data_IF_966068591569
#
_entry.id   IF_966068591569
#
_cell.length_a   1.000
_cell.length_b   1.000
_cell.length_c   1.000
_cell.angle_alpha   90.00
_cell.angle_beta   90.00
_cell.angle_gamma   90.00
#
_symmetry.space_group_name_H-M   'P 1'
#
loop_
_entity.id
_entity.type
_entity.pdbx_description
1 polymer ?
#
# COMPACT_ATOMS: atom_id res chain seq x y z
N UNK A 1 -1.80 -14.06 17.00
CA UNK A 1 -1.18 -13.55 15.91
C UNK A 1 -1.51 -14.53 14.64
N UNK A 2 -1.88 -13.65 13.61
CA UNK A 2 -2.18 -14.54 12.21
C UNK A 2 -1.40 -13.24 11.21
N UNK A 3 -0.91 -14.29 10.26
CA UNK A 3 -0.34 -13.61 9.43
C UNK A 3 -0.49 -13.65 7.65
N UNK A 4 -0.80 -12.76 7.36
CA UNK A 4 -1.38 -13.15 5.96
C UNK A 4 -0.70 -12.47 4.86
N UNK A 5 0.03 -13.51 3.99
CA UNK A 5 0.93 -13.53 3.08
C UNK A 5 0.18 -13.44 1.26
N UNK A 6 -0.08 -12.46 0.86
CA UNK A 6 -1.06 -12.81 -0.69
C UNK A 6 0.47 -12.68 -1.38
N UNK A 7 0.65 -13.72 -2.08
CA UNK A 7 1.86 -14.05 -3.54
C UNK A 7 1.15 -14.14 -4.46
N UNK A 8 2.15 -14.29 -5.39
CA UNK A 8 1.82 -14.57 -6.92
C UNK A 8 1.10 -15.68 -7.46
N UNK A 9 1.17 -16.64 -6.44
CA UNK A 9 0.88 -18.41 -6.01
C UNK A 9 -0.04 -18.59 -5.05
N UNK A 10 -0.77 -17.76 -4.29
CA UNK A 10 -1.60 -17.95 -3.62
C UNK A 10 -1.59 -17.69 -2.05
N UNK A 11 -2.72 -17.48 -1.46
CA UNK A 11 -3.16 -16.78 -0.01
C UNK A 11 -2.19 -17.93 1.14
N UNK A 12 -1.27 -17.12 1.64
CA UNK A 12 -0.76 -18.18 2.67
C UNK A 12 -0.97 -17.30 3.95
N UNK A 13 -1.21 -18.69 5.04
CA UNK A 13 -1.43 -17.54 6.35
C UNK A 13 -0.10 -18.25 7.42
N UNK A 14 0.09 -17.36 8.48
CA UNK A 14 1.12 -17.25 9.54
C UNK A 14 0.59 -17.80 10.87
N UNK A 15 0.18 -18.49 11.26
CA UNK A 15 -0.41 -18.80 12.46
C UNK A 15 0.33 -19.23 13.38
N UNK A 16 1.40 -18.85 13.65
CA UNK A 16 2.17 -18.97 15.53
C UNK A 16 2.83 -20.72 15.03
N UNK A 17 2.85 -21.35 14.55
CA UNK A 17 3.39 -22.82 14.08
C UNK A 17 3.89 -22.51 12.66
N UNK A 18 3.72 -22.26 11.94
CA UNK A 18 4.51 -22.07 10.80
C UNK A 18 3.56 -21.79 9.85
N UNK A 19 4.17 -21.53 8.22
CA UNK A 19 3.23 -21.53 7.19
C UNK A 19 2.30 -22.23 6.71
N UNK A 20 0.86 -22.07 6.98
CA UNK A 20 0.04 -23.24 6.23
C UNK A 20 -0.33 -23.71 5.02
N UNK A 21 -0.80 -24.39 4.02
CA UNK A 21 -1.04 -25.02 3.17
C UNK A 21 -1.43 -23.87 2.71
N UNK A 22 -1.17 -23.03 1.01
CA UNK A 22 -1.69 -22.46 0.52
C UNK A 22 -3.70 -21.86 0.17
N UNK A 23 -4.49 -21.13 0.51
CA UNK A 23 -5.57 -20.84 -0.35
C UNK A 23 -5.13 -20.25 -1.55
N UNK A 24 -5.86 -20.47 -2.56
CA UNK A 24 -5.79 -20.57 -3.98
C UNK A 24 -4.95 -20.88 -4.50
N UNK A 25 -4.72 -21.73 -4.67
CA UNK A 25 -2.82 -22.40 -5.10
C UNK A 25 -3.22 -21.94 -6.74
N UNK A 26 -1.84 -21.45 -6.66
CA UNK A 26 -1.47 -21.38 -8.66
C UNK A 26 -2.21 -19.70 -9.18
N UNK A 27 -3.54 -19.22 -8.15
CA UNK A 27 -3.76 -17.68 -8.16
C UNK A 27 -2.51 -16.30 -7.83
N UNK A 28 -2.71 -15.08 -8.29
CA UNK A 28 -2.07 -14.42 -7.71
C UNK A 28 -2.78 -13.69 -6.86
N UNK A 29 -2.43 -13.29 -5.33
CA UNK A 29 -3.92 -12.48 -4.69
C UNK A 29 -2.83 -11.52 -4.72
N UNK A 30 -2.96 -10.33 -4.69
CA UNK A 30 -3.33 -8.97 -5.26
C UNK A 30 -3.30 -8.26 -3.86
N UNK A 31 -3.73 -8.40 -3.12
CA UNK A 31 -4.35 -7.33 -1.85
C UNK A 31 -4.86 -8.74 -1.09
N UNK A 32 -4.87 -8.39 0.63
CA UNK A 32 -5.52 -9.14 1.12
C UNK A 32 -5.98 -7.75 2.33
N UNK A 33 -7.15 -7.99 3.04
CA UNK A 33 -7.63 -6.97 4.29
C UNK A 33 -8.57 -8.20 5.22
N UNK A 34 -7.71 -8.13 6.36
CA UNK A 34 -8.31 -8.67 7.86
C UNK A 34 -9.09 -7.79 8.11
N UNK A 35 -10.13 -7.74 7.98
CA UNK A 35 -11.25 -6.72 8.55
C UNK A 35 -11.34 -6.94 10.34
N UNK A 36 -12.13 -5.48 10.91
CA UNK A 36 -11.79 -5.70 12.13
C UNK A 36 -13.14 -6.44 12.65
N UNK A 37 -13.96 -7.06 12.13
CA UNK A 37 -14.99 -8.10 12.73
C UNK A 37 -14.82 -9.33 12.50
N UNK A 38 -13.44 -9.48 11.84
CA UNK A 38 -13.03 -10.86 12.01
C UNK A 38 -13.09 -11.59 10.05
N UNK A 39 -13.73 -10.90 9.88
CA UNK A 39 -13.95 -10.86 7.87
C UNK A 39 -12.63 -10.81 7.18
N UNK A 40 -12.32 -11.68 6.10
CA UNK A 40 -11.09 -11.45 5.33
C UNK A 40 -11.41 -11.18 4.37
N UNK A 41 -10.82 -10.81 3.67
CA UNK A 41 -11.03 -10.52 2.03
C UNK A 41 -9.38 -10.93 1.22
N UNK A 42 -9.54 -11.67 -0.35
CA UNK A 42 -8.38 -11.91 -0.96
C UNK A 42 -8.94 -11.55 -2.23
N UNK A 43 -7.99 -10.23 -2.59
CA UNK A 43 -8.20 -9.80 -4.15
C UNK A 43 -7.53 -11.19 -5.18
N UNK A 44 -7.81 -11.71 -6.10
CA UNK A 44 -7.13 -12.17 -7.08
C UNK A 44 -6.75 -11.78 -8.46
N UNK A 45 -6.09 -11.73 -9.27
CA UNK A 45 -5.64 -11.30 -9.64
C UNK A 45 -5.69 -12.16 -11.20
N UNK A 46 -6.41 -12.65 -12.21
CA UNK A 46 -6.18 -13.68 -12.91
C UNK A 46 -6.14 -13.70 -14.47
N UNK A 47 -5.72 -12.71 -14.60
CA UNK A 47 -5.11 -11.81 -15.88
C UNK A 47 -6.43 -11.73 -17.10
N UNK A 48 -6.20 -12.45 -18.01
CA UNK A 48 -7.48 -12.49 -18.93
C UNK A 48 -8.55 -12.88 -18.49
N UNK A 49 -8.87 -14.17 -17.38
CA UNK A 49 -9.96 -14.10 -16.44
C UNK A 49 -10.55 -13.21 -15.50
N UNK A 50 -10.24 -11.81 -15.20
CA UNK A 50 -10.76 -10.90 -15.08
C UNK A 50 -9.91 -11.08 -13.09
N UNK A 51 -10.26 -9.88 -12.24
CA UNK A 51 -9.99 -10.14 -11.45
C UNK A 51 -11.02 -10.55 -10.33
N UNK A 52 -10.85 -10.89 -9.49
CA UNK A 52 -11.59 -12.16 -8.37
C UNK A 52 -11.77 -11.17 -7.27
N UNK A 53 -13.14 -11.06 -6.48
CA UNK A 53 -13.19 -11.05 -4.75
C UNK A 53 -13.27 -12.40 -4.26
N UNK A 54 -12.73 -12.78 -3.19
CA UNK A 54 -12.94 -13.69 -1.97
C UNK A 54 -13.21 -13.39 -0.80
N UNK A 55 -14.55 -13.68 -0.04
CA UNK A 55 -14.55 -13.32 1.70
C UNK A 55 -14.65 -14.68 2.32
N UNK A 56 -14.00 -14.36 3.34
CA UNK A 56 -14.43 -15.42 4.26
C UNK A 56 -15.23 -15.18 5.51
N UNK A 57 -15.72 -15.74 5.96
CA UNK A 57 -16.44 -15.00 7.27
C UNK A 57 -15.69 -16.20 8.80
N UNK A 58 -15.03 -17.16 8.73
CA UNK A 58 -14.65 -18.12 9.57
C UNK A 58 -12.64 -18.20 9.60
N UNK A 59 -12.52 -16.99 9.36
CA UNK A 59 -10.72 -16.50 9.38
C UNK A 59 -10.27 -17.57 8.61
N UNK A 60 -10.80 -17.65 7.07
CA UNK A 60 -9.92 -17.85 6.10
C UNK A 60 -10.34 -19.90 6.27
N UNK A 61 -10.64 -20.69 6.81
CA UNK A 61 -11.43 -21.70 6.38
C UNK A 61 -12.35 -22.20 5.10
N UNK A 62 -13.14 -21.13 4.81
CA UNK A 62 -13.82 -21.30 3.99
C UNK A 62 -14.26 -19.90 3.12
N UNK A 63 -13.83 -20.33 2.19
CA UNK A 63 -14.34 -18.81 0.63
C UNK A 63 -15.32 -18.76 0.14
N UNK A 64 -16.07 -17.68 -0.07
CA UNK A 64 -16.97 -17.32 -1.10
C UNK A 64 -16.63 -16.49 -2.33
N UNK A 65 -16.98 -16.15 -3.29
CA UNK A 65 -16.63 -15.27 -4.53
C UNK A 65 -17.61 -14.48 -4.05
N UNK A 66 -17.61 -13.01 -4.03
CA UNK A 66 -18.86 -11.49 -4.00
C UNK A 66 -17.86 -11.05 -5.29
N UNK A 67 -18.42 -9.92 -5.43
CA UNK A 67 -18.37 -8.70 -6.27
C UNK A 67 -17.30 -8.33 -6.11
N UNK A 68 -16.90 -8.23 -7.46
CA UNK A 68 -14.92 -7.22 -7.50
C UNK A 68 -15.75 -6.18 -8.14
N UNK A 69 -14.89 -4.93 -7.76
CA UNK A 69 -15.34 -3.62 -8.79
C UNK A 69 -15.33 -3.51 -9.82
N UNK A 70 -16.49 -3.28 -10.70
CA UNK A 70 -16.67 -2.46 -11.99
C UNK A 70 -16.89 -1.57 -12.22
N UNK A 71 -16.59 -0.48 -13.29
CA UNK A 71 -16.25 0.29 -14.30
C UNK A 71 -17.74 -0.05 -15.22
N UNK A 72 -18.16 1.47 -14.93
CA UNK A 72 -19.41 1.75 -15.92
C UNK A 72 -18.98 1.97 -17.68
N UNK A 73 -19.80 1.42 -18.30
CA UNK A 73 -19.67 1.37 -19.65
C UNK A 73 -18.83 2.73 -20.19
N UNK A 74 -17.46 2.61 -20.90
CA UNK A 74 -16.78 4.00 -21.38
C UNK A 74 -17.45 4.28 -22.26
N UNK A 75 -18.30 5.67 -22.33
CA UNK A 75 -19.18 6.32 -23.10
C UNK A 75 -18.29 6.59 -24.48
N UNK A 76 -19.17 6.08 -25.35
CA UNK A 76 -18.67 6.22 -26.94
C UNK A 76 -18.23 7.47 -27.58
N UNK A 77 -16.76 7.44 -28.07
CA UNK A 77 -16.21 8.96 -28.63
C UNK A 77 -15.48 9.50 -27.30
N UNK A 78 -15.50 8.99 -26.01
CA UNK A 78 -14.87 9.26 -25.41
C UNK A 78 -13.24 9.74 -25.36
N UNK A 79 -12.31 10.52 -24.70
CA UNK A 79 -11.26 11.33 -25.02
C UNK A 79 -10.04 10.86 -23.88
N UNK A 80 -10.81 9.54 -23.17
CA UNK A 80 -10.07 8.94 -22.07
C UNK A 80 -9.47 8.04 -22.16
N UNK A 81 -7.76 7.96 -22.28
CA UNK A 81 -6.71 7.32 -22.61
C UNK A 81 -6.59 5.93 -22.23
N UNK A 82 -7.51 6.38 -20.97
CA UNK A 82 -7.46 5.39 -19.47
C UNK A 82 -8.75 4.20 -20.16
N UNK A 83 -8.47 2.92 -20.53
CA UNK A 83 -9.61 2.20 -20.46
C UNK A 83 -10.39 1.81 -19.19
N UNK A 84 -12.19 1.97 -19.11
CA UNK A 84 -13.32 1.46 -18.24
C UNK A 84 -13.12 0.23 -17.91
N UNK A 85 -11.85 -0.66 -17.42
CA UNK A 85 -11.89 -2.12 -17.58
C UNK A 85 -10.90 -2.27 -16.23
N UNK A 86 -11.67 -3.19 -15.32
CA UNK A 86 -11.09 -3.29 -13.56
C UNK A 86 -9.57 -4.23 -14.71
N UNK A 87 -8.22 -3.92 -14.43
CA UNK A 87 -6.83 -4.39 -14.22
C UNK A 87 -6.71 -5.72 -12.98
N UNK A 88 -6.57 -4.81 -12.09
CA UNK A 88 -6.08 -5.16 -10.55
C UNK A 88 -6.61 -3.88 -9.75
N UNK A 89 -7.44 -5.21 -8.15
CA UNK A 89 -7.51 -4.08 -7.30
C UNK A 89 -6.59 -4.02 -6.43
N UNK A 90 -5.97 -2.83 -6.06
CA UNK A 90 -4.80 -2.37 -5.71
C UNK A 90 -4.59 -2.25 -3.80
N UNK A 91 -5.22 -1.41 -3.52
CA UNK A 91 -5.66 -1.57 -2.39
C UNK A 91 -7.30 -1.53 -2.19
N UNK A 92 -7.11 -2.50 -0.69
CA UNK A 92 -7.97 -2.74 -0.39
C UNK A 92 -8.57 -1.97 1.59
N UNK A 93 -8.97 -1.17 1.54
CA UNK A 93 -9.45 -1.46 3.15
C UNK A 93 -10.62 -1.12 3.50
N UNK A 94 -10.98 -0.96 5.15
CA UNK A 94 -12.03 -0.97 5.73
C UNK A 94 -12.55 0.04 6.74
N UNK A 95 -13.54 0.96 7.33
CA UNK A 95 -14.17 1.67 7.93
C UNK A 95 -14.53 0.96 9.08
N UNK A 96 -15.26 -0.24 9.32
CA UNK A 96 -16.00 -1.29 9.78
C UNK A 96 -16.93 -1.11 9.26
N UNK A 97 -17.68 -0.04 8.80
CA UNK A 97 -19.34 -0.09 7.69
C UNK A 97 -18.79 -0.36 6.50
N UNK A 98 -18.14 0.41 5.87
CA UNK A 98 -17.65 0.45 4.21
C UNK A 98 -16.39 -0.03 3.76
N UNK A 99 -16.47 -0.80 2.90
CA UNK A 99 -14.91 -1.21 1.98
C UNK A 99 -14.90 -0.28 0.70
N UNK A 100 -13.34 0.08 1.01
CA UNK A 100 -13.17 1.11 -0.49
C UNK A 100 -11.92 0.21 -0.55
N UNK A 101 -12.25 0.44 -2.29
CA UNK A 101 -11.13 -0.46 -2.88
C UNK A 101 -10.54 0.75 -4.21
N UNK A 102 -9.14 0.62 -4.04
CA UNK A 102 -8.20 1.66 -5.27
C UNK A 102 -8.09 0.55 -6.41
N UNK A 103 -8.03 0.84 -7.36
CA UNK A 103 -8.10 -0.20 -8.91
C UNK A 103 -6.59 0.35 -9.23
N UNK A 104 -6.70 0.19 -10.75
CA UNK A 104 -5.85 0.10 -11.94
C UNK A 104 -7.04 -0.49 -12.94
N UNK A 105 -7.21 0.41 -13.73
CA UNK A 105 -7.11 1.71 -13.63
C UNK A 105 -7.39 2.66 -12.16
N UNK A 106 -7.12 3.99 -12.02
CA UNK A 106 -7.14 4.68 -11.33
C UNK A 106 -8.60 4.82 -10.25
N UNK A 107 -9.28 3.92 -10.35
CA UNK A 107 -10.84 4.57 -9.80
C UNK A 107 -10.65 4.23 -8.45
N UNK A 108 -11.37 4.70 -7.51
CA UNK A 108 -11.94 4.70 -6.08
C UNK A 108 -13.28 3.91 -5.96
N UNK A 109 -13.32 2.59 -5.35
CA UNK A 109 -14.92 2.06 -5.22
C UNK A 109 -15.22 2.43 -3.56
N UNK A 110 -16.58 2.01 -3.19
CA UNK A 110 -16.78 1.71 -2.12
C UNK A 110 -18.17 0.57 -2.39
N UNK A 111 -18.38 -0.24 -1.31
CA UNK A 111 -19.16 -0.98 -0.82
C UNK A 111 -19.64 -0.85 0.51
N UNK A 112 -20.81 -0.55 0.86
CA UNK A 112 -21.54 -0.82 2.13
C UNK A 112 -22.60 -1.92 2.52
N UNK A 113 -22.07 -2.86 1.71
CA UNK A 113 -23.05 -4.70 1.51
C UNK A 113 -21.73 -5.60 1.82
N UNK A 114 -20.48 -5.35 2.59
CA UNK A 114 -19.59 -6.02 2.48
C UNK A 114 -19.19 -6.80 1.29
N UNK A 115 -18.82 -6.05 0.19
CA UNK A 115 -18.37 -6.45 -1.29
C UNK A 115 -19.57 -7.16 -2.19
N UNK A 116 -21.13 -7.29 -1.59
CA UNK A 116 -21.96 -7.74 -2.67
C UNK A 116 -22.28 -6.86 -3.69
N UNK A 117 -21.66 -5.26 -3.66
CA UNK A 117 -22.16 -4.35 -4.79
C UNK A 117 -20.90 -3.18 -4.56
N UNK A 118 -20.77 -2.92 -5.97
CA UNK A 118 -19.64 -1.82 -5.50
C UNK A 118 -19.94 -0.71 -6.34
N UNK A 119 -19.55 0.99 -5.94
CA UNK A 119 -20.02 2.20 -6.19
C UNK A 119 -18.81 3.03 -6.48
N UNK A 120 -18.70 3.63 -7.98
CA UNK A 120 -17.45 4.17 -8.41
C UNK A 120 -18.00 5.88 -7.40
N UNK A 121 -16.70 5.59 -7.41
CA UNK A 121 -16.49 7.43 -6.55
C UNK A 121 -16.43 8.43 -7.66
N UNK A 122 -17.67 8.59 -7.84
CA UNK A 122 -17.66 9.76 -9.37
C UNK A 122 -17.00 11.18 -9.08
N UNK A 123 -16.92 11.48 -8.15
CA UNK A 123 -16.59 12.38 -7.24
C UNK A 123 -15.15 12.82 -7.31
N UNK A 124 -14.31 11.21 -7.17
CA UNK A 124 -13.42 11.60 -7.57
C UNK A 124 -12.78 11.21 -9.40
N UNK A 125 -13.34 10.27 -9.80
CA UNK A 125 -13.09 9.75 -11.08
C UNK A 125 -13.25 10.44 -12.21
N UNK A 126 -14.46 11.56 -11.96
CA UNK A 126 -14.77 12.53 -12.83
C UNK A 126 -13.70 13.79 -12.49
N UNK A 127 -12.81 14.01 -11.84
CA UNK A 127 -11.70 15.31 -11.46
C UNK A 127 -10.79 15.18 -13.12
N UNK A 128 -11.03 16.41 -13.43
CA UNK A 128 -10.45 17.08 -14.73
C UNK A 128 -9.06 16.42 -14.53
N UNK A 129 -8.21 16.66 -13.48
CA UNK A 129 -6.60 16.07 -13.53
C UNK A 129 -6.86 14.87 -13.57
N UNK A 130 -7.06 13.68 -13.11
CA UNK A 130 -7.53 12.92 -13.60
C UNK A 130 -6.68 12.02 -14.78
N UNK A 131 -7.11 12.86 -16.02
CA UNK A 131 -6.73 12.57 -17.25
C UNK A 131 -5.44 12.76 -17.45
N UNK A 132 -3.98 13.69 -16.49
CA UNK A 132 -2.93 13.67 -16.78
C UNK A 132 -2.52 12.48 -15.55
N UNK A 133 -3.03 12.07 -15.18
CA UNK A 133 -2.47 10.72 -13.84
C UNK A 133 -1.55 9.74 -14.72
N UNK A 134 -0.48 9.12 -14.47
CA UNK A 134 0.41 8.03 -15.20
C UNK A 134 0.52 6.74 -13.81
N UNK A 135 0.91 5.77 -14.77
CA UNK A 135 1.21 4.14 -14.15
C UNK A 135 1.95 4.15 -13.43
N UNK A 136 3.48 4.87 -13.08
CA UNK A 136 3.68 4.66 -12.20
C UNK A 136 4.21 3.16 -12.06
N UNK A 137 4.84 2.84 -13.43
CA UNK A 137 5.45 1.47 -13.28
C UNK A 137 4.33 0.38 -14.02
N UNK A 138 3.06 0.83 -14.32
CA UNK A 138 2.05 0.20 -15.09
C UNK A 138 1.41 0.95 -15.69
N UNK A 139 1.08 0.41 -17.03
CA UNK A 139 0.31 1.22 -18.39
C UNK A 139 -0.67 1.89 -18.00
N UNK A 140 -1.19 2.14 -16.99
CA UNK A 140 -1.97 2.54 -16.58
C UNK A 140 -2.14 2.91 -14.79
N UNK A 141 -3.02 4.16 -14.34
CA UNK A 141 -2.77 4.94 -13.38
C UNK A 141 -3.31 4.09 -12.11
N UNK A 142 -3.11 4.00 -10.65
CA UNK A 142 -3.73 3.16 -10.23
C UNK A 142 -3.80 4.05 -8.78
N UNK A 143 -4.88 3.79 -7.62
CA UNK A 143 -5.07 4.18 -6.85
C UNK A 143 -4.45 2.74 -5.20
N UNK A 144 -3.13 3.04 -4.87
CA UNK A 144 -2.55 1.70 -3.83
C UNK A 144 -2.67 2.26 -2.60
N UNK A 145 -2.74 3.35 -2.46
CA UNK A 145 -2.76 3.47 -1.04
C UNK A 145 -4.24 4.38 -0.10
N UNK A 146 -4.98 3.80 0.75
CA UNK A 146 -6.05 4.38 1.21
C UNK A 146 -5.69 4.69 2.74
N UNK A 147 -5.92 5.92 3.52
CA UNK A 147 -5.79 5.76 5.02
C UNK A 147 -6.87 6.52 5.43
N UNK A 148 -7.18 5.90 6.08
CA UNK A 148 -8.72 6.29 6.53
C UNK A 148 -8.55 6.51 7.98
N UNK A 149 -9.42 7.83 8.59
CA UNK A 149 -9.77 8.47 9.50
C UNK A 149 -9.88 7.59 10.89
N UNK A 150 -9.46 6.53 11.68
CA UNK A 150 -10.45 6.00 12.61
C UNK A 150 -11.12 6.41 13.70
N UNK A 151 -11.01 8.23 13.55
CA UNK A 151 -11.53 8.95 14.45
C UNK A 151 -12.88 9.95 13.71
N UNK A 152 -12.56 9.91 12.18
CA UNK A 152 -13.31 10.23 11.25
C UNK A 152 -13.57 9.46 10.15
N UNK A 153 -13.97 8.45 9.94
CA UNK A 153 -14.01 7.46 8.72
C UNK A 153 -15.03 8.44 7.19
N UNK A 154 -15.43 9.99 7.41
CA UNK A 154 -15.49 10.65 6.89
C UNK A 154 -13.83 11.45 5.80
N UNK A 155 -13.00 11.61 6.71
CA UNK A 155 -11.88 11.91 5.91
C UNK A 155 -10.78 10.71 5.57
N UNK A 156 -10.78 10.77 4.51
CA UNK A 156 -9.84 9.82 4.02
C UNK A 156 -8.97 9.86 2.94
N UNK A 157 -7.36 9.86 2.79
CA UNK A 157 -6.84 10.15 1.77
C UNK A 157 -5.95 9.33 0.96
N UNK A 158 -6.05 9.05 -0.38
CA UNK A 158 -5.88 8.49 -1.08
C UNK A 158 -4.31 8.72 -2.02
N UNK A 159 -3.32 7.43 -2.54
CA UNK A 159 -2.45 8.11 -3.44
C UNK A 159 -2.47 7.24 -4.23
N UNK A 160 -2.51 7.89 -5.60
CA UNK A 160 -2.22 7.45 -7.17
C UNK A 160 -0.61 7.02 -7.42
N UNK A 161 -0.51 6.40 -8.19
CA UNK A 161 0.52 6.42 -8.71
C UNK A 161 0.84 7.24 -10.09
N UNK A 162 1.69 8.33 -9.57
CA UNK A 162 1.76 9.32 -10.92
C UNK A 162 0.52 10.14 -10.96
N UNK A 163 0.28 11.25 -9.77
CA UNK A 163 -1.16 11.46 -9.89
C UNK A 163 -1.73 12.44 -8.26
N UNK A 164 -0.30 11.86 -7.44
CA UNK A 164 -0.21 12.75 -6.11
C UNK A 164 -1.22 12.21 -5.00
N UNK A 165 -1.94 13.18 -3.91
CA UNK A 165 -2.28 12.43 -2.88
C UNK A 165 -3.83 13.24 -3.08
N UNK A 166 -4.74 12.80 -2.68
CA UNK A 166 -6.11 13.64 -2.79
C UNK A 166 -6.94 12.64 -1.48
N UNK A 167 -7.48 14.16 -0.91
CA UNK A 167 -8.45 13.80 0.37
C UNK A 167 -9.68 14.46 0.26
N UNK A 168 -10.61 13.78 0.94
CA UNK A 168 -11.87 14.11 1.43
C UNK A 168 -12.19 14.31 2.64
N UNK A 169 -13.33 15.08 3.14
CA UNK A 169 -13.71 15.23 4.30
C UNK A 169 -15.21 14.90 4.90
N UNK A 170 -15.66 14.63 3.86
CA UNK A 170 -17.16 14.17 3.87
C UNK A 170 -17.32 13.01 3.47
N UNK A 171 -16.65 12.49 3.60
CA UNK A 171 -16.90 10.93 2.79
C UNK A 171 -16.90 10.15 1.58
N UNK A 172 -15.96 10.85 0.70
CA UNK A 172 -16.16 10.92 -0.70
C UNK A 172 -16.80 12.11 -1.62
N UNK A 173 -17.71 12.58 -0.78
CA UNK A 173 -18.61 13.73 -1.89
C UNK A 173 -17.93 14.76 -2.97
N UNK A 174 -16.54 15.25 -2.02
CA UNK A 174 -15.55 15.99 -2.38
C UNK A 174 -14.32 15.52 -2.24
N UNK A 175 -13.49 16.32 -3.60
CA UNK A 175 -11.69 15.61 -3.35
C UNK A 175 -11.04 16.71 -3.45
N UNK A 176 -10.08 17.00 -2.76
CA UNK A 176 -9.08 17.75 -2.95
C UNK A 176 -7.58 17.53 -2.81
N UNK A 177 -6.58 17.70 -3.70
CA UNK A 177 -5.50 17.28 -3.78
C UNK A 177 -4.63 18.14 -2.67
N UNK A 178 -3.66 17.00 -2.60
CA UNK A 178 -3.13 17.28 -0.97
C UNK A 178 -1.64 16.59 -1.09
N UNK A 179 -0.85 17.02 -1.97
CA UNK A 179 0.61 16.90 -2.24
C UNK A 179 1.25 18.21 -2.25
N UNK A 180 1.29 18.68 -1.87
CA UNK A 180 1.35 20.20 -1.46
C UNK A 180 2.64 20.13 -0.72
N UNK A 181 4.11 20.39 -1.14
CA UNK A 181 5.67 20.45 -0.30
C UNK A 181 6.09 19.24 -0.84
N UNK A 182 5.59 18.16 -1.60
CA UNK A 182 6.51 17.12 -2.58
C UNK A 182 7.11 17.42 -3.54
N UNK A 183 8.10 16.96 -4.05
CA UNK A 183 8.38 17.42 -5.29
C UNK A 183 8.61 15.48 -6.47
N UNK A 184 8.92 16.21 -7.48
CA UNK A 184 9.23 15.12 -8.52
C UNK A 184 10.65 15.39 -9.47
N UNK A 185 11.66 15.18 -9.29
CA UNK A 185 12.52 15.49 -9.57
C UNK A 185 12.92 15.00 -11.61
N UNK A 186 12.43 14.02 -11.67
CA UNK A 186 12.25 13.17 -12.97
C UNK A 186 11.01 14.47 -13.92
N UNK A 187 10.40 15.44 -13.40
CA UNK A 187 9.55 16.30 -14.20
C UNK A 187 10.22 17.75 -14.31
N UNK A 188 9.68 17.83 -15.61
CA UNK A 188 10.69 19.54 -15.77
C UNK A 188 10.74 20.77 -14.52
N UNK A 189 11.66 21.24 -14.39
CA UNK A 189 12.21 22.37 -13.76
C UNK A 189 10.46 23.37 -12.89
N UNK A 190 9.83 23.22 -13.65
CA UNK A 190 8.41 24.26 -13.46
C UNK A 190 7.00 23.58 -13.35
N UNK A 191 7.79 21.95 -13.47
CA UNK A 191 6.82 20.73 -13.07
C UNK A 191 6.82 20.50 -12.26
N UNK A 192 8.01 20.32 -11.49
CA UNK A 192 8.52 19.89 -10.19
C UNK A 192 7.53 19.81 -9.03
N UNK A 193 7.16 20.94 -8.58
CA UNK A 193 6.32 20.95 -7.33
C UNK A 193 4.52 20.80 -7.86
N UNK A 194 4.77 20.26 -9.19
CA UNK A 194 2.98 20.08 -9.45
C UNK A 194 2.61 18.49 -8.47
N UNK A 195 1.27 18.81 -7.92
CA UNK A 195 0.59 18.42 -6.61
C UNK A 195 0.46 17.09 -7.66
N UNK A 196 -0.36 17.00 -9.13
CA UNK A 196 -0.85 16.04 -9.44
C UNK A 196 0.66 14.96 -10.35
N UNK A 197 1.52 15.61 -10.43
CA UNK A 197 2.80 14.78 -11.09
C UNK A 197 3.44 14.24 -10.03
N UNK A 198 2.94 14.05 -8.82
CA UNK A 198 3.96 12.84 -7.54
C UNK A 198 4.00 12.25 -7.86
N UNK A 199 4.38 10.80 -7.86
CA UNK A 199 5.07 9.71 -7.84
C UNK A 199 4.76 8.86 -6.33
N UNK A 200 3.80 8.72 -5.89
CA UNK A 200 3.69 8.13 -4.32
C UNK A 200 3.66 6.75 -4.59
N UNK A 201 4.68 6.51 -3.84
CA UNK A 201 4.93 4.94 -3.69
C UNK A 201 3.44 4.15 -2.36
N UNK A 202 3.55 4.29 -1.42
CA UNK A 202 3.00 4.26 0.00
C UNK A 202 2.49 5.67 0.33
N UNK A 203 1.92 5.39 0.86
CA UNK A 203 0.78 6.57 2.20
C UNK A 203 0.23 5.88 3.58
N UNK A 204 0.85 5.89 4.53
CA UNK A 204 0.01 5.70 5.83
C UNK A 204 -0.40 6.97 6.67
N UNK A 205 -0.91 6.48 7.40
CA UNK A 205 -1.25 7.78 8.52
C UNK A 205 -1.13 7.29 10.11
N UNK A 206 -0.83 7.85 11.14
CA UNK A 206 -0.44 7.15 12.30
C UNK A 206 -1.96 6.59 13.01
N UNK A 207 -2.88 5.66 13.39
CA UNK A 207 -4.24 5.77 13.55
C UNK A 207 -4.57 6.49 15.08
N UNK A 208 -3.43 6.80 15.60
CA UNK A 208 -3.68 7.51 16.97
C UNK A 208 -3.56 9.14 16.73
N UNK A 209 -2.80 9.40 15.99
CA UNK A 209 -2.45 10.65 15.21
C UNK A 209 -2.78 10.66 14.01
N UNK A 210 -4.05 10.72 13.45
CA UNK A 210 -4.21 10.39 11.61
C UNK A 210 -3.94 11.72 11.06
N UNK A 211 -3.87 12.93 11.91
CA UNK A 211 -2.90 14.26 11.00
C UNK A 211 -1.37 14.07 11.07
N UNK A 212 -0.94 12.97 11.64
CA UNK A 212 0.54 12.98 11.36
C UNK A 212 0.08 11.43 9.87
N UNK A 213 0.91 11.87 9.20
CA UNK A 213 1.18 11.17 7.83
C UNK A 213 2.61 10.95 7.23
N UNK A 214 3.05 9.94 6.67
CA UNK A 214 4.28 9.21 6.30
C UNK A 214 4.00 8.52 5.07
N UNK A 215 4.73 9.08 3.61
CA UNK A 215 4.85 8.78 2.44
C UNK A 215 6.13 8.13 1.92
N UNK A 216 6.09 7.30 1.30
CA UNK A 216 7.30 6.96 0.43
C UNK A 216 7.05 7.06 -0.29
N UNK A 217 7.94 8.00 -1.75
CA UNK A 217 7.40 8.56 -2.51
C UNK A 217 9.12 8.54 -3.35
N UNK A 218 8.27 7.91 -4.77
CA UNK A 218 9.76 8.09 -6.01
C UNK A 218 11.26 9.13 -5.49
N UNK A 219 10.93 9.90 -4.92
CA UNK A 219 12.20 11.08 -4.88
C UNK A 219 12.63 10.87 -3.40
N UNK A 220 12.07 9.92 -2.40
CA UNK A 220 12.04 10.19 -1.16
C UNK A 220 11.39 10.13 -0.15
N UNK A 221 11.55 10.34 1.23
CA UNK A 221 10.33 10.08 2.25
C UNK A 221 9.53 11.24 2.45
N UNK A 222 8.55 11.15 2.83
CA UNK A 222 7.50 12.62 3.03
C UNK A 222 7.25 12.19 3.99
N UNK A 223 6.96 13.67 5.28
CA UNK A 223 6.05 13.80 6.30
C UNK A 223 4.98 14.36 6.50
N UNK A 224 3.59 14.47 6.48
CA UNK A 224 3.09 15.76 7.12
C UNK A 224 2.36 15.64 8.71
N UNK A 225 2.23 17.06 9.34
CA UNK A 225 2.06 16.57 10.97
C UNK A 225 0.70 17.55 10.88
N UNK A 226 -0.09 18.06 9.90
CA UNK A 226 -1.17 18.83 9.65
C UNK A 226 -2.47 18.29 8.78
N UNK A 227 -2.18 16.98 8.55
CA UNK A 227 -3.04 16.07 8.01
C UNK A 227 -3.03 16.54 6.32
N UNK A 228 -2.30 16.53 6.15
CA UNK A 228 -1.69 16.21 4.76
C UNK A 228 -1.90 17.28 3.93
N UNK A 229 -1.94 18.83 4.70
CA UNK A 229 -2.35 19.73 3.71
C UNK A 229 -0.72 20.45 3.68
N UNK A 230 0.40 20.08 4.12
CA UNK A 230 1.55 20.41 3.79
C UNK A 230 2.56 19.17 3.83
N UNK A 231 3.54 18.71 3.66
CA UNK A 231 4.49 17.71 3.11
C UNK A 231 6.08 18.01 3.32
N UNK A 232 6.91 17.50 4.32
CA UNK A 232 7.77 17.55 4.25
C UNK A 232 9.08 16.49 4.25
N UNK A 233 10.22 17.14 3.31
CA UNK A 233 11.13 16.11 2.79
C UNK A 233 12.18 15.36 3.81
N UNK A 234 12.02 14.40 4.25
CA UNK A 234 12.97 13.49 5.50
C UNK A 234 14.24 13.27 4.38
N UNK A 235 15.42 14.16 4.79
CA UNK A 235 16.65 13.57 3.87
C UNK A 235 17.61 12.86 4.95
N UNK A 236 16.71 12.88 6.02
CA UNK A 236 18.17 11.60 6.97
C UNK A 236 18.08 10.53 7.04
N UNK A 237 17.19 9.97 5.90
CA UNK A 237 16.81 8.75 6.32
C UNK A 237 18.21 8.28 5.14
N UNK A 238 18.43 6.91 5.61
CA UNK A 238 20.01 6.29 4.80
C UNK A 238 19.50 4.61 4.65
N UNK A 239 19.65 3.74 4.25
CA UNK A 239 21.35 4.07 3.31
C UNK A 239 20.93 4.95 2.20
N UNK A 240 19.72 4.57 1.79
CA UNK A 240 18.97 5.54 0.38
C UNK A 240 17.29 6.19 0.67
N UNK A 241 17.67 7.13 0.03
CA UNK A 241 15.52 7.45 0.03
C UNK A 241 15.23 7.67 -0.55
N UNK A 242 15.15 6.13 -1.67
CA UNK A 242 14.17 5.50 -2.64
C UNK A 242 13.86 3.83 -1.80
N UNK A 243 12.41 3.84 -2.07
CA UNK A 243 11.86 2.69 -2.10
C UNK A 243 10.40 2.44 -2.20
N UNK A 244 9.63 1.33 -1.94
CA UNK A 244 8.51 1.46 -2.13
C UNK A 244 7.36 1.19 -0.72
N UNK A 245 7.79 0.61 0.85
CA UNK A 245 7.58 0.58 1.61
C UNK A 245 7.52 1.14 2.85
N UNK A 246 6.33 1.31 3.37
CA UNK A 246 6.38 2.59 4.74
C UNK A 246 5.29 1.64 5.75
N UNK A 247 6.05 1.52 6.85
CA UNK A 247 4.80 1.19 7.95
C UNK A 247 5.32 2.52 9.40
N UNK A 248 3.84 2.83 10.02
CA UNK A 248 4.21 4.06 10.65
C UNK A 248 3.33 3.51 12.09
N UNK A 249 4.26 3.37 13.74
CA UNK A 249 3.75 2.83 14.35
C UNK A 249 2.31 3.08 15.34
N UNK A 250 1.11 2.15 15.31
CA UNK A 250 0.18 2.93 15.56
C UNK A 250 -0.20 3.46 16.49
N UNK A 251 0.18 3.92 17.43
CA UNK A 251 0.54 5.16 18.72
C UNK A 251 1.36 5.89 18.85
N UNK A 252 2.42 5.74 18.08
CA UNK A 252 3.85 6.92 18.04
C UNK A 252 3.85 7.28 17.01
N UNK A 253 3.27 8.72 16.10
CA UNK A 253 3.59 8.88 14.92
C UNK A 253 5.03 9.68 14.57
N UNK A 254 6.17 9.34 15.34
CA UNK A 254 6.72 9.62 15.34
C UNK A 254 8.04 8.44 15.03
N UNK A 255 7.88 7.65 15.16
CA UNK A 255 8.30 6.00 15.16
C UNK A 255 7.16 5.11 13.81
N UNK A 256 8.44 5.15 12.62
CA UNK A 256 8.36 4.78 11.34
C UNK A 256 9.59 3.67 10.58
N UNK A 257 9.11 2.78 9.95
CA UNK A 257 9.99 2.02 9.19
C UNK A 257 10.00 2.04 7.74
N UNK A 258 11.05 1.75 6.97
CA UNK A 258 10.99 1.88 6.01
C UNK A 258 11.94 0.77 5.11
N UNK A 259 12.19 0.21 4.04
CA UNK A 259 12.79 -0.81 3.63
C UNK A 259 13.53 0.10 2.00
N UNK A 260 14.74 0.75 2.27
CA UNK A 260 15.57 1.62 1.06
C UNK A 260 15.73 0.29 0.16
N UNK A 261 15.76 0.57 -1.10
CA UNK A 261 16.37 -0.06 -2.38
C UNK A 261 17.20 1.28 -2.88
N UNK A 262 18.25 0.93 -4.32
CA UNK A 262 19.15 1.59 -4.68
C UNK A 262 18.77 3.24 -5.25
N UNK A 263 17.79 2.41 -6.26
CA UNK A 263 17.26 3.20 -6.83
C UNK A 263 16.23 2.77 -8.18
N UNK A 264 14.92 3.69 -8.29
CA UNK A 264 14.28 3.10 -9.97
C UNK A 264 14.35 2.22 -10.61
N UNK A 265 15.81 2.64 -11.11
CA UNK A 265 16.52 1.94 -12.28
C UNK A 265 17.71 0.49 -11.59
N UNK A 266 17.34 0.81 -10.26
CA UNK A 266 18.43 -0.53 -9.91
C UNK A 266 17.57 -0.44 -8.43
N UNK A 267 16.19 -1.53 -8.41
CA UNK A 267 15.24 -1.94 -7.76
C UNK A 267 15.88 -2.95 -6.69
N UNK A 268 17.16 -2.96 -6.25
CA UNK A 268 17.53 -4.15 -5.36
C UNK A 268 18.16 -3.12 -4.00
N UNK A 269 18.29 -3.91 -2.63
CA UNK A 269 19.05 -3.61 -1.56
C UNK A 269 20.18 -2.65 -1.93
N UNK A 270 20.76 -1.71 -1.17
CA UNK A 270 22.17 -0.76 -1.17
C UNK A 270 23.09 -1.84 -0.86
N UNK A 271 24.45 -2.21 -1.75
CA UNK A 271 25.36 -3.12 -1.36
C UNK A 271 24.91 -4.47 -1.19
N UNK A 272 23.76 -5.14 -2.02
CA UNK A 272 23.14 -6.06 -1.82
C UNK A 272 23.62 -6.85 -0.22
N UNK A 273 22.90 -5.78 0.52
CA UNK A 273 22.83 -5.87 2.14
C UNK A 273 20.90 -5.33 2.54
N UNK A 274 20.29 -6.52 2.94
CA UNK A 274 18.96 -6.48 3.13
C UNK A 274 18.59 -5.42 4.24
N UNK A 275 17.94 -4.29 4.68
CA UNK A 275 18.05 -3.58 5.64
C UNK A 275 16.69 -3.05 6.20
N UNK A 276 16.52 -2.62 7.16
CA UNK A 276 14.86 -1.83 7.10
C UNK A 276 15.74 -0.33 8.04
N UNK A 277 15.19 0.49 7.32
CA UNK A 277 15.52 2.05 7.98
C UNK A 277 14.55 2.57 9.31
N UNK A 278 15.06 2.91 10.15
CA UNK A 278 14.02 3.03 11.35
C UNK A 278 13.93 4.42 11.44
N UNK A 279 13.20 5.36 12.20
CA UNK A 279 13.30 6.63 12.96
C UNK A 279 12.06 5.99 14.22
N UNK A 280 12.79 7.29 15.22
CA UNK A 280 11.68 7.34 16.67
C UNK A 280 11.91 8.46 16.67
N UNK A 281 12.05 9.41 16.19
CA UNK A 281 12.19 11.10 16.67
C UNK A 281 11.42 11.87 15.20
N UNK A 282 11.10 11.44 14.21
CA UNK A 282 9.69 12.01 13.14
C UNK A 282 10.45 12.02 11.90
N UNK A 283 12.08 11.40 11.79
CA UNK A 283 12.80 11.05 10.88
C UNK A 283 13.52 12.58 10.93
N UNK A 284 14.24 13.24 12.08
CA UNK A 284 15.82 13.73 12.08
C UNK A 284 16.78 12.92 12.38
N UNK A 285 16.35 11.74 12.58
CA UNK A 285 17.52 10.18 12.36
C UNK A 285 16.99 9.33 12.43
N UNK A 286 17.90 8.19 11.61
CA UNK A 286 17.77 6.57 11.38
C UNK A 286 18.26 5.99 11.67
N UNK A 287 17.82 4.68 12.03
CA UNK A 287 18.57 3.46 12.73
C UNK A 287 18.46 2.77 11.54
N UNK A 288 19.67 2.10 10.97
CA UNK A 288 19.81 0.78 10.19
C UNK A 288 20.18 -0.19 10.54
N UNK A 289 18.75 -0.99 10.38
CA UNK A 289 18.71 -2.48 11.12
C UNK A 289 18.68 -3.43 10.24
N UNK A 290 20.11 -4.99 10.79
CA UNK A 290 20.60 -5.44 9.96
C UNK A 290 20.35 -6.98 10.56
N UNK A 291 20.11 -7.46 11.71
CA UNK A 291 20.65 -8.18 12.26
C UNK A 291 19.48 -9.55 12.12
N UNK A 292 19.75 -10.34 11.83
CA UNK A 292 19.18 -11.19 11.40
C UNK A 292 18.08 -11.43 9.58
N UNK A 293 18.83 -10.05 9.07
CA UNK A 293 18.57 -9.65 7.74
C UNK A 293 19.98 -10.25 6.73
N UNK A 294 19.59 -10.66 5.62
CA UNK A 294 20.60 -11.22 4.88
C UNK A 294 21.51 -9.85 4.73
N UNK A 295 23.17 -10.10 4.61
CA UNK A 295 23.61 -8.87 4.40
C UNK A 295 24.64 -9.12 3.79
N UNK A 296 24.91 -10.34 2.16
CA UNK A 296 25.03 -10.39 1.78
C UNK A 296 24.35 -11.01 0.35
N UNK A 297 24.52 -10.93 -1.03
CA UNK A 297 23.75 -11.24 -2.36
C UNK A 297 22.52 -11.49 -1.67
N UNK A 298 21.98 -10.00 -1.09
CA UNK A 298 20.35 -9.94 -1.11
C UNK A 298 19.84 -8.94 -2.20
N UNK A 299 19.06 -9.55 -3.15
CA UNK A 299 18.12 -8.99 -3.69
C UNK A 299 17.05 -8.53 -3.66
N UNK A 300 16.37 -8.99 -2.61
CA UNK A 300 15.58 -8.38 -2.58
C UNK A 300 14.69 -7.19 -2.53
N UNK A 301 13.71 -6.54 -3.36
CA UNK A 301 12.96 -5.33 -3.27
C UNK A 301 11.00 -6.15 -2.39
N UNK A 302 11.01 -4.58 -1.57
CA UNK A 302 9.63 -5.07 -0.83
C UNK A 302 8.49 -3.90 -1.04
N UNK A 303 7.45 -4.40 -1.91
CA UNK A 303 6.69 -3.58 -2.17
C UNK A 303 6.23 -2.94 -1.58
N UNK A 304 5.22 -2.01 -2.12
CA UNK A 304 4.48 -0.88 -1.09
C UNK A 304 3.80 -1.61 0.40
N UNK A 305 2.59 -2.46 -0.29
CA UNK A 305 2.03 -3.53 0.93
C UNK A 305 2.64 -4.71 1.69
N UNK A 306 4.08 -4.63 1.28
CA UNK A 306 4.82 -5.96 1.90
C UNK A 306 5.68 -5.89 3.29
N UNK A 307 5.50 -4.58 3.36
CA UNK A 307 5.70 -4.42 5.11
C UNK A 307 4.49 -3.67 5.86
N UNK A 308 4.23 -4.62 7.11
CA UNK A 308 3.42 -3.95 7.92
C UNK A 308 3.98 -4.10 8.59
N UNK A 309 3.07 -3.46 9.98
CA UNK A 309 3.36 -3.26 11.39
C UNK A 309 1.97 -3.70 12.13
N UNK A 310 1.76 -4.23 13.35
CA UNK A 310 0.73 -5.24 13.95
C UNK A 310 0.05 -3.63 15.12
N UNK A 311 -1.60 -4.36 15.35
CA UNK A 311 -2.11 -3.41 16.63
C UNK A 311 -1.08 -2.81 17.52
N UNK A 312 -0.55 -3.67 17.85
CA UNK A 312 0.31 -3.27 19.19
C UNK A 312 1.97 -2.57 18.96
N UNK A 313 2.56 -2.28 17.73
CA UNK A 313 3.49 -1.51 17.20
C UNK A 313 4.78 -2.21 17.35
N UNK A 314 4.69 -3.30 17.77
CA UNK A 314 6.10 -4.45 18.34
C UNK A 314 6.11 -5.17 17.45
N UNK A 315 5.61 -5.99 16.30
CA UNK A 315 5.85 -6.98 15.69
C UNK A 315 5.65 -5.89 13.87
N UNK A 316 6.72 -6.42 13.42
CA UNK A 316 6.85 -6.05 12.32
C UNK A 316 7.10 -7.43 11.10
N UNK A 317 6.04 -7.25 9.85
CA UNK A 317 6.50 -8.29 9.14
C UNK A 317 7.15 -7.69 7.25
N UNK A 318 7.69 -8.24 6.95
CA UNK A 318 8.01 -7.58 5.64
C UNK A 318 8.07 -9.17 4.59
N UNK A 319 7.41 -9.02 3.44
CA UNK A 319 8.08 -9.93 2.36
C UNK A 319 8.75 -9.28 1.20
N UNK A 320 8.69 -10.30 0.44
CA UNK A 320 9.92 -9.91 -0.68
C UNK A 320 9.68 -10.27 -2.34
N UNK A 321 9.88 -9.39 -3.20
CA UNK A 321 9.66 -9.98 -4.59
C UNK A 321 10.61 -11.45 -5.20
N UNK A 322 11.56 -11.41 -4.05
CA UNK A 322 12.34 -13.18 -4.17
C UNK A 322 11.74 -14.28 -3.62
N UNK A 323 10.45 -13.87 -2.45
CA UNK A 323 9.77 -14.57 -1.73
C UNK A 323 10.18 -15.02 -0.51
N UNK A 324 10.90 -13.58 0.01
CA UNK A 324 11.74 -13.80 1.88
C UNK A 324 10.41 -13.61 2.21
N UNK A 325 10.41 -13.90 3.24
CA UNK A 325 9.46 -13.47 4.79
C UNK A 325 10.04 -13.74 5.66
N UNK A 326 10.48 -12.22 6.29
CA UNK A 326 10.42 -11.57 7.65
C UNK A 326 10.22 -11.38 8.52
N UNK A 327 9.94 -11.53 10.24
CA UNK A 327 9.18 -11.09 11.48
C UNK A 327 10.43 -10.93 12.15
N UNK A 328 10.05 -9.61 12.49
CA UNK A 328 10.43 -9.26 14.31
C UNK A 328 9.15 -8.65 15.56
N UNK A 329 9.62 -9.22 16.25
CA UNK A 329 8.84 -8.93 17.32
C UNK A 329 9.33 -7.87 18.66
N UNK A 330 9.94 -7.25 17.83
CA UNK A 330 10.97 -6.01 18.82
C UNK A 330 10.96 -4.91 18.20
N UNK A 331 10.25 -4.28 17.39
CA UNK A 331 10.14 -3.18 16.56
C UNK A 331 11.13 -3.23 15.31
N UNK A 332 11.90 -3.94 15.21
CA UNK A 332 12.50 -3.99 14.13
C UNK A 332 14.41 -4.57 14.59
N UNK A 333 14.74 -4.64 15.62
CA UNK A 333 15.42 -4.78 16.99
C UNK A 333 16.46 -5.86 16.16
N UNK A 334 15.11 -7.42 15.75
CA UNK A 334 16.18 -8.41 15.21
C UNK A 334 15.19 -9.11 14.23
N UNK A 335 15.57 -9.55 13.55
CA UNK A 335 14.27 -10.04 12.29
C UNK A 335 14.69 -12.14 12.18
N UNK A 336 13.80 -12.92 12.27
CA UNK A 336 13.68 -13.81 11.66
C UNK A 336 12.81 -13.78 10.47
N UNK A 337 14.27 -14.86 10.00
CA UNK A 337 13.61 -15.48 8.22
C UNK A 337 12.76 -16.44 8.67
N UNK A 338 10.90 -16.53 8.42
CA UNK A 338 10.05 -17.41 7.84
C UNK A 338 10.16 -18.16 7.40
N UNK A 339 10.47 -17.82 5.56
CA UNK A 339 10.48 -18.77 4.91
C UNK A 339 12.05 -17.65 3.78
N UNK A 340 12.18 -18.59 2.41
CA UNK A 340 12.84 -18.00 2.01
C UNK A 340 12.63 -18.72 0.52
N UNK A 341 11.31 -19.40 0.19
CA UNK A 341 10.71 -20.24 -0.92
C UNK A 341 9.30 -19.72 -1.01
N UNK A 342 8.77 -18.87 -0.33
CA UNK A 342 7.75 -18.25 -0.76
C UNK A 342 7.50 -17.78 -2.59
N UNK A 343 6.45 -18.29 -2.85
CA UNK A 343 6.60 -17.44 -4.25
C UNK A 343 6.45 -15.55 -4.50
N UNK A 344 6.67 -14.96 -5.07
CA UNK A 344 7.05 -13.61 -5.22
C UNK A 344 5.80 -12.71 -4.11
N UNK A 345 6.02 -12.35 -3.02
CA UNK A 345 4.90 -11.46 -2.30
C UNK A 345 4.82 -10.09 -2.40
N UNK A 346 3.32 -10.30 -2.89
CA UNK A 346 2.83 -8.83 -2.94
C UNK A 346 2.28 -8.27 -1.91
N UNK A 347 1.70 -8.71 -0.47
CA UNK A 347 1.24 -8.27 0.34
C UNK A 347 1.78 -8.93 1.30
N UNK A 348 1.43 -7.94 2.99
CA UNK A 348 1.89 -8.77 3.98
C UNK A 348 0.37 -7.97 5.00
N UNK A 349 0.19 -8.58 5.34
CA UNK A 349 -1.23 -8.22 6.69
C UNK A 349 -1.38 -8.70 7.97
N UNK A 350 -0.98 -7.96 9.18
CA UNK A 350 -1.57 -8.59 10.60
C UNK A 350 -2.92 -8.57 10.37
N UNK A 351 -3.48 -10.21 11.21
CA UNK A 351 -5.09 -9.69 11.47
C UNK A 351 -5.01 -9.85 13.11
#
# INVERSE_FOLDING_TARGET
MKLYIGTKKGLFIHAGRGIGKPHFLGDPVSMVLPDSDGTLYAALNLGHFGVKLRRSADGGKSWEEVAAPEYPAQPAGSQDKTPWKLVQLWALESDGKRLWAGTIPGGLFTSENRGKSWQLVESLWNRPERAEWGGGGYDHPGIHSIAIDPKNPKRLTVAVSTGGAWQTQDGGSSWSICAQGMYAEYMPPEQRFDQNAQDIHRLVLCPARPEVMWAQHHNGVFRSTDGAKSWQDVTAIRPSKFGFAVAVHPKDPDLAWFVPAVKDECRVPVDAKLVVARTRDGGKSFQVLRKGLPQEHAYDLVYRHCLDVDRTGKRLAFGSTTGGLWLSENQGDSWRCLSTQLPPIHCVRFG
#
